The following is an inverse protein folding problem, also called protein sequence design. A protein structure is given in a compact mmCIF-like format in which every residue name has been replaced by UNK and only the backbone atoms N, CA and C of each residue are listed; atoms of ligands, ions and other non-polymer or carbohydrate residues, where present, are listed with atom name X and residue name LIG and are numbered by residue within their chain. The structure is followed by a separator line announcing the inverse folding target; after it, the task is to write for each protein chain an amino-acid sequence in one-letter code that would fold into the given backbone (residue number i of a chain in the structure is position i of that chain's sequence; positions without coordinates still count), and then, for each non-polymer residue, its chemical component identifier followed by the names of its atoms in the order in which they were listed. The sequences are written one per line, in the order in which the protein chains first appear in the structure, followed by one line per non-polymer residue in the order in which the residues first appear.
data_IF_994807093984
#
_entry.id   IF_994807093984
#
_cell.length_a   1.000
_cell.length_b   1.000
_cell.length_c   1.000
_cell.angle_alpha   90.00
_cell.angle_beta   90.00
_cell.angle_gamma   90.00
#
_symmetry.space_group_name_H-M   'P 1'
#
loop_
_entity.id
_entity.type
_entity.pdbx_description
1 polymer ?
#
# COMPACT_ATOMS: atom_id res chain seq x y z
N UNK A 1 14.14 20.36 -1.84
CA UNK A 1 14.11 20.27 -0.70
C UNK A 1 15.69 20.21 0.03
N UNK A 2 16.83 19.66 -0.63
CA UNK A 2 17.99 19.94 -0.20
C UNK A 2 18.56 21.03 0.12
N UNK A 3 18.01 22.21 -0.79
CA UNK A 3 19.12 23.55 -0.48
C UNK A 3 18.15 24.33 0.42
N UNK A 4 16.67 24.22 0.86
CA UNK A 4 16.06 24.14 2.14
C UNK A 4 16.69 23.87 3.68
N UNK A 5 17.05 22.93 3.45
CA UNK A 5 17.94 21.92 4.84
C UNK A 5 19.14 22.53 4.93
N UNK A 6 20.10 22.60 3.67
CA UNK A 6 21.33 23.34 3.79
C UNK A 6 21.41 24.78 4.64
N UNK A 7 20.29 25.86 3.81
CA UNK A 7 20.02 27.03 4.68
C UNK A 7 19.56 26.75 5.53
N UNK A 8 18.73 26.25 6.47
CA UNK A 8 18.37 26.05 7.62
C UNK A 8 19.76 25.52 8.87
N UNK A 9 20.22 24.62 7.94
CA UNK A 9 21.66 24.48 8.49
C UNK A 9 22.68 25.28 8.96
N UNK A 10 22.58 25.75 7.81
CA UNK A 10 23.14 27.00 7.93
C UNK A 10 23.16 28.44 8.69
N UNK A 11 21.67 28.66 8.95
CA UNK A 11 21.26 30.03 9.55
C UNK A 11 21.51 29.18 11.17
N UNK A 12 21.39 28.05 11.85
CA UNK A 12 21.19 27.51 12.89
C UNK A 12 22.43 27.68 13.08
N UNK A 13 23.95 27.49 12.17
CA UNK A 13 24.81 27.55 12.87
C UNK A 13 25.42 29.19 13.28
N UNK A 14 25.35 29.64 12.51
CA UNK A 14 25.36 31.10 12.59
C UNK A 14 24.28 31.89 13.75
N UNK A 15 23.02 31.55 14.34
CA UNK A 15 22.62 31.46 15.47
C UNK A 15 23.07 30.75 16.68
N UNK A 16 24.09 29.32 16.15
CA UNK A 16 24.64 28.95 17.65
C UNK A 16 25.33 29.75 18.69
N UNK A 17 26.37 30.62 18.60
CA UNK A 17 26.53 31.73 19.43
C UNK A 17 25.76 31.72 20.39
N UNK A 18 24.82 32.64 19.90
CA UNK A 18 23.49 32.91 20.60
C UNK A 18 23.00 31.88 21.65
N UNK A 19 23.04 31.12 21.03
CA UNK A 19 22.18 29.77 21.53
C UNK A 19 23.31 28.93 22.93
N UNK A 20 24.16 28.92 22.32
CA UNK A 20 25.48 28.16 23.65
C UNK A 20 25.45 29.62 25.01
N UNK A 21 25.12 31.05 24.87
CA UNK A 21 25.30 32.06 25.71
C UNK A 21 24.19 31.80 26.74
N UNK A 22 22.99 31.27 26.06
CA UNK A 22 21.89 30.97 26.58
C UNK A 22 21.63 29.77 27.65
N UNK A 23 22.29 28.73 27.50
CA UNK A 23 22.61 27.71 27.82
C UNK A 23 23.54 27.67 29.27
N UNK A 24 23.24 27.79 30.22
CA UNK A 24 23.77 27.61 31.48
C UNK A 24 24.38 26.47 32.01
N UNK A 25 23.56 25.84 31.65
CA UNK A 25 24.61 24.01 32.18
C UNK A 25 24.80 23.12 30.53
N UNK A 26 26.12 22.99 30.68
CA UNK A 26 26.91 21.94 29.83
C UNK A 26 27.12 20.98 30.27
N UNK A 27 27.00 20.12 29.62
CA UNK A 27 27.37 18.54 29.95
C UNK A 27 28.82 18.06 28.87
N UNK A 28 29.71 17.72 29.18
CA UNK A 28 31.02 17.18 28.22
C UNK A 28 30.47 15.86 27.43
N UNK A 29 30.29 16.19 25.96
CA UNK A 29 29.87 15.47 24.89
C UNK A 29 30.25 14.01 24.94
N UNK A 30 31.57 13.85 26.05
CA UNK A 30 31.70 12.41 25.93
C UNK A 30 31.10 11.89 27.33
N UNK A 31 31.02 12.20 28.67
CA UNK A 31 30.57 12.23 29.07
C UNK A 31 28.93 11.92 29.20
N UNK A 32 28.58 12.65 27.90
CA UNK A 32 26.54 12.49 27.30
C UNK A 32 26.78 11.02 26.59
N UNK A 33 28.08 10.74 25.38
CA UNK A 33 27.96 9.88 24.91
C UNK A 33 28.10 8.44 25.54
N UNK A 34 28.67 8.76 26.91
CA UNK A 34 29.39 7.42 27.71
C UNK A 34 27.92 6.97 28.94
N UNK A 35 27.18 7.80 29.04
CA UNK A 35 26.10 7.88 29.67
C UNK A 35 25.04 7.47 29.16
N UNK A 36 24.87 7.61 27.82
CA UNK A 36 23.90 7.46 26.64
C UNK A 36 23.88 6.21 26.69
N UNK A 37 25.67 5.59 26.02
CA UNK A 37 25.81 3.81 26.23
C UNK A 37 25.93 3.19 27.38
N UNK A 38 25.61 3.43 28.38
CA UNK A 38 25.39 2.86 29.66
C UNK A 38 24.12 2.82 29.64
N UNK A 39 23.52 3.28 29.30
CA UNK A 39 21.91 3.56 29.43
C UNK A 39 21.52 2.56 28.09
N UNK A 40 21.47 2.72 27.12
CA UNK A 40 21.46 1.84 25.62
C UNK A 40 21.75 0.02 26.21
N UNK A 41 22.84 0.38 26.95
CA UNK A 41 23.11 -1.53 27.64
C UNK A 41 22.70 -1.91 29.11
N UNK A 42 21.62 -1.05 29.36
CA UNK A 42 20.97 -1.13 30.32
C UNK A 42 19.48 -1.91 29.87
N UNK A 43 19.13 -1.18 28.99
CA UNK A 43 17.93 -1.48 28.04
C UNK A 43 17.71 -3.29 28.28
N UNK A 44 16.66 -3.39 28.73
CA UNK A 44 16.12 -5.01 28.13
C UNK A 44 16.27 -5.23 26.69
N UNK A 45 17.18 -6.43 26.39
CA UNK A 45 16.72 -6.54 25.02
C UNK A 45 15.70 -6.87 24.43
N UNK A 46 15.21 -6.25 22.70
CA UNK A 46 13.95 -6.60 22.67
C UNK A 46 13.62 -7.66 22.26
N UNK A 47 12.98 -8.42 23.17
CA UNK A 47 12.20 -9.87 22.75
C UNK A 47 10.82 -9.55 23.27
N UNK A 48 10.18 -10.09 21.67
CA UNK A 48 8.65 -10.34 22.33
C UNK A 48 8.07 -11.80 22.50
N UNK A 49 7.77 -11.93 23.33
CA UNK A 49 6.88 -13.12 23.79
C UNK A 49 5.52 -13.09 23.34
N UNK A 50 4.40 -12.26 23.06
CA UNK A 50 3.23 -11.73 22.68
C UNK A 50 3.03 -10.96 21.63
N UNK A 51 2.25 -11.07 20.49
CA UNK A 51 1.90 -10.39 19.67
C UNK A 51 0.94 -10.56 19.23
N UNK A 52 -0.10 -9.15 19.57
CA UNK A 52 -1.64 -9.23 19.18
C UNK A 52 -1.80 -8.51 18.00
N UNK A 53 -2.82 -8.34 16.79
CA UNK A 53 -2.94 -8.07 15.61
C UNK A 53 -4.71 -8.23 16.12
N UNK A 54 -4.70 -6.59 16.02
CA UNK A 54 -6.97 -6.37 16.47
C UNK A 54 -7.00 -5.72 14.78
N UNK A 55 -8.69 -6.07 14.70
CA UNK A 55 -9.65 -5.33 13.44
C UNK A 55 -8.91 -5.76 12.28
N UNK A 56 -8.63 -7.27 12.13
CA UNK A 56 -8.28 -8.31 10.83
C UNK A 56 -9.09 -9.64 11.39
N UNK A 57 -9.62 -10.13 9.73
CA UNK A 57 -10.42 -11.90 10.00
C UNK A 57 -8.50 -12.20 10.33
N UNK A 58 -8.90 -13.36 10.58
CA UNK A 58 -7.95 -14.70 10.33
C UNK A 58 -6.57 -14.86 9.33
N UNK A 59 -7.49 -14.81 7.50
CA UNK A 59 -6.74 -15.03 6.72
C UNK A 59 -5.78 -13.88 6.67
N UNK A 60 -6.35 -12.16 6.66
CA UNK A 60 -5.59 -11.13 6.82
C UNK A 60 -4.74 -11.12 8.01
N UNK A 61 -4.54 -11.60 9.55
CA UNK A 61 -4.21 -11.74 10.34
C UNK A 61 -2.66 -12.76 9.74
N UNK A 62 -3.27 -13.52 9.49
CA UNK A 62 -2.01 -14.42 8.56
C UNK A 62 -1.37 -13.89 7.67
N UNK A 63 -1.99 -13.42 6.94
CA UNK A 63 -1.41 -12.39 5.93
C UNK A 63 -0.22 -11.55 6.36
N UNK A 64 -0.39 -10.58 7.35
CA UNK A 64 0.22 -9.51 8.03
C UNK A 64 1.23 -9.83 8.53
N UNK A 65 0.83 -11.46 9.49
CA UNK A 65 2.28 -12.32 10.28
C UNK A 65 2.91 -12.86 9.58
N UNK A 66 2.83 -12.59 8.72
CA UNK A 66 3.63 -13.45 7.61
C UNK A 66 4.75 -12.65 6.95
N UNK A 67 4.22 -11.45 6.22
CA UNK A 67 4.71 -9.97 5.94
C UNK A 67 5.68 -9.39 6.83
N UNK A 68 5.60 -9.48 8.34
CA UNK A 68 6.06 -9.16 9.04
C UNK A 68 7.35 -9.68 10.06
N UNK A 69 6.90 -10.68 9.50
CA UNK A 69 8.36 -12.11 10.03
C UNK A 69 8.25 -12.33 11.64
N UNK A 70 6.97 -12.14 12.07
CA UNK A 70 6.65 -12.13 13.22
C UNK A 70 7.20 -13.72 14.26
N UNK A 71 6.88 -14.34 13.31
CA UNK A 71 7.20 -15.93 13.59
C UNK A 71 8.84 -16.38 13.49
N UNK A 72 9.33 -15.43 13.46
CA UNK A 72 10.88 -15.66 13.20
C UNK A 72 11.17 -16.51 11.85
N UNK A 73 12.37 -16.83 11.71
CA UNK A 73 12.79 -17.59 11.13
C UNK A 73 12.50 -19.04 11.44
N UNK A 74 11.32 -20.39 10.32
CA UNK A 74 10.65 -21.38 10.43
C UNK A 74 11.70 -22.70 11.50
N UNK A 75 13.38 -22.03 10.88
CA UNK A 75 14.32 -23.26 11.50
C UNK A 75 14.83 -23.09 12.86
N UNK A 76 14.31 -22.03 13.23
CA UNK A 76 14.59 -21.43 15.02
C UNK A 76 14.48 -22.39 15.83
N UNK A 77 15.25 -23.57 16.60
CA UNK A 77 14.86 -24.52 17.38
C UNK A 77 14.67 -23.60 18.59
N UNK A 78 15.32 -22.66 19.14
CA UNK A 78 14.85 -22.00 20.23
C UNK A 78 14.33 -20.78 20.36
N UNK A 79 13.50 -20.61 21.85
CA UNK A 79 12.89 -19.02 21.49
C UNK A 79 14.02 -17.77 21.32
N UNK A 80 14.75 -17.87 22.19
CA UNK A 80 16.00 -17.32 21.98
C UNK A 80 17.15 -16.90 20.68
N UNK A 81 16.30 -17.51 20.15
CA UNK A 81 17.09 -17.44 18.67
C UNK A 81 16.20 -16.61 17.53
N UNK A 82 15.01 -16.21 18.01
CA UNK A 82 13.69 -15.27 17.19
C UNK A 82 14.44 -13.89 17.94
N UNK A 83 15.80 -13.38 17.48
CA UNK A 83 15.76 -12.33 17.62
C UNK A 83 14.91 -11.39 17.17
N UNK A 84 14.19 -9.95 17.52
CA UNK A 84 13.42 -9.44 16.43
C UNK A 84 13.77 -8.30 15.34
N UNK A 85 13.93 -8.56 14.59
CA UNK A 85 14.68 -7.90 13.20
C UNK A 85 13.80 -6.27 12.99
N UNK A 86 14.04 -5.35 13.72
CA UNK A 86 13.05 -4.26 13.32
C UNK A 86 13.18 -3.46 12.19
N UNK A 87 14.29 -3.93 11.52
CA UNK A 87 14.68 -3.34 10.13
C UNK A 87 13.76 -4.46 9.39
N UNK A 88 13.34 -5.52 9.28
CA UNK A 88 12.49 -6.26 8.24
C UNK A 88 11.21 -5.83 9.48
N UNK A 89 10.61 -5.92 10.59
CA UNK A 89 9.49 -5.62 10.80
C UNK A 89 9.21 -4.26 10.16
N UNK A 90 9.64 -3.07 10.24
CA UNK A 90 9.69 -1.83 9.81
C UNK A 90 9.23 -2.04 8.39
N UNK A 91 10.07 -2.34 7.79
CA UNK A 91 10.35 -2.80 5.56
C UNK A 91 8.77 -3.36 5.77
N UNK A 92 8.73 -4.50 6.31
CA UNK A 92 7.32 -5.15 6.32
C UNK A 92 5.80 -4.19 6.39
N UNK A 93 5.69 -3.57 7.80
CA UNK A 93 5.03 -3.04 8.08
C UNK A 93 4.91 -1.74 7.24
N UNK A 94 5.82 -0.93 6.54
CA UNK A 94 5.42 0.14 5.46
C UNK A 94 4.97 -0.48 4.13
N UNK A 95 5.99 -1.62 3.95
CA UNK A 95 4.74 -2.40 2.39
C UNK A 95 3.37 -2.61 2.83
N UNK A 96 2.98 -3.23 3.93
CA UNK A 96 1.41 -3.24 4.62
C UNK A 96 0.70 -2.00 4.23
N UNK A 97 1.36 -1.15 4.61
CA UNK A 97 0.74 0.41 4.38
C UNK A 97 0.63 1.08 3.56
N UNK A 98 1.60 0.51 2.41
CA UNK A 98 1.86 1.39 0.79
C UNK A 98 0.91 0.89 -0.24
N UNK A 99 0.24 -1.04 0.16
CA UNK A 99 -0.26 -0.98 -0.93
C UNK A 99 -1.64 -0.84 -0.49
N UNK A 100 -1.85 0.26 0.70
CA UNK A 100 -3.31 1.40 0.73
C UNK A 100 -4.42 0.44 0.63
N UNK A 101 -4.83 -1.00 1.42
CA UNK A 101 -5.66 -1.71 1.31
C UNK A 101 -6.09 -2.05 2.85
N UNK A 102 -4.75 -1.84 4.14
CA UNK A 102 -4.65 -1.77 5.41
C UNK A 102 -4.35 -0.83 5.85
N UNK A 103 -5.18 -0.26 6.46
CA UNK A 103 -4.80 1.12 7.65
C UNK A 103 -4.85 0.70 8.52
N UNK A 104 -3.15 1.12 9.51
CA UNK A 104 -2.84 0.51 11.03
C UNK A 104 -2.12 2.06 11.60
N UNK A 105 -2.38 1.81 12.78
CA UNK A 105 -1.81 2.58 14.09
C UNK A 105 -0.63 2.06 13.76
N UNK A 106 0.35 3.07 14.31
CA UNK A 106 1.79 2.92 14.66
C UNK A 106 1.96 1.67 16.13
N UNK A 107 2.32 0.65 15.91
CA UNK A 107 1.91 -0.11 16.60
C UNK A 107 2.81 -0.13 18.12
N UNK A 108 2.00 -0.08 19.55
CA UNK A 108 2.31 0.00 20.64
C UNK A 108 2.73 -1.06 21.11
N UNK A 109 3.82 -1.15 21.96
CA UNK A 109 5.05 -1.95 22.50
C UNK A 109 4.86 -1.41 24.07
N UNK A 110 4.54 -2.40 24.93
CA UNK A 110 4.36 -2.82 26.38
C UNK A 110 5.42 -3.83 26.73
N UNK A 111 5.98 -3.47 28.22
CA UNK A 111 6.86 -3.91 28.58
C UNK A 111 6.43 -4.54 29.79
N UNK A 112 6.44 -5.77 29.88
CA UNK A 112 5.49 -7.22 30.97
C UNK A 112 6.86 -7.23 31.78
N UNK A 113 6.59 -6.59 32.95
CA UNK A 113 7.85 -7.15 34.18
C UNK A 113 8.25 -8.56 34.76
N UNK A 114 6.78 -8.73 34.63
CA UNK A 114 5.98 -10.46 35.13
C UNK A 114 7.38 -11.57 34.35
N UNK A 115 7.19 -10.87 33.04
CA UNK A 115 7.93 -11.79 32.18
C UNK A 115 9.11 -11.65 31.67
N UNK A 116 9.20 -10.33 31.86
CA UNK A 116 10.81 -10.03 31.33
C UNK A 116 10.95 -10.01 29.86
N UNK A 117 9.52 -9.73 29.21
CA UNK A 117 9.50 -9.42 27.56
C UNK A 117 8.65 -8.21 27.66
N UNK A 118 8.70 -8.22 26.12
CA UNK A 118 7.72 -7.20 25.71
C UNK A 118 6.65 -7.67 25.28
N UNK A 119 5.84 -6.53 24.79
CA UNK A 119 4.44 -7.09 24.01
C UNK A 119 4.04 -6.22 22.77
N UNK A 120 3.82 -6.59 21.69
CA UNK A 120 3.56 -5.68 21.20
C UNK A 120 2.08 -5.92 20.41
N UNK A 121 1.07 -4.82 20.47
CA UNK A 121 0.05 -4.50 19.82
C UNK A 121 0.12 -3.91 19.00
N UNK A 122 -0.71 -4.35 17.53
CA UNK A 122 -1.04 -3.89 16.54
C UNK A 122 -2.67 -3.46 16.22
N UNK A 123 -3.08 -2.81 16.03
CA UNK A 123 -4.48 -2.30 15.34
C UNK A 123 -4.65 -1.50 13.84
N UNK A 124 -4.91 -2.46 12.95
CA UNK A 124 -5.15 -2.46 11.91
C UNK A 124 -6.53 -2.29 11.44
N UNK A 125 -6.72 -2.25 10.13
CA UNK A 125 -8.32 -1.93 9.57
C UNK A 125 -8.12 -2.34 7.90
N UNK A 126 -9.13 -3.28 7.39
CA UNK A 126 -9.11 -3.14 6.33
C UNK A 126 -10.04 -1.89 5.66
N UNK A 127 -9.49 -1.56 4.48
CA UNK A 127 -10.75 -0.42 3.38
C UNK A 127 -11.70 -1.43 3.34
N UNK A 128 -13.22 -0.83 2.95
CA UNK A 128 -13.78 -1.19 2.15
C UNK A 128 -13.66 -2.21 1.20
N UNK A 129 -14.39 -3.29 1.05
CA UNK A 129 -14.19 -4.47 -0.12
C UNK A 129 -14.51 -3.85 -1.19
N UNK A 130 -15.90 -2.85 -1.23
CA UNK A 130 -16.13 -2.74 -2.21
C UNK A 130 -16.14 -1.62 -2.42
N UNK A 131 -16.67 -0.65 -3.93
CA UNK A 131 -16.67 0.40 -3.97
C UNK A 131 -17.21 0.81 -5.14
N UNK A 132 -18.40 1.61 -5.34
CA UNK A 132 -19.10 1.87 -6.93
C UNK A 132 -19.21 3.22 -7.40
N UNK A 133 -18.96 3.24 -8.53
CA UNK A 133 -18.51 4.42 -9.38
C UNK A 133 -19.58 4.90 -10.13
N UNK A 134 -19.98 6.33 -10.22
CA UNK A 134 -20.77 6.84 -10.84
C UNK A 134 -20.45 7.80 -11.92
N UNK A 135 -20.81 8.63 -13.33
CA UNK A 135 -20.10 9.38 -13.78
C UNK A 135 -21.13 9.37 -15.39
N UNK A 136 -20.87 10.44 -15.75
CA UNK A 136 -20.86 10.91 -17.13
C UNK A 136 -21.29 12.17 -17.39
N UNK A 137 -21.63 12.60 -18.32
CA UNK A 137 -21.84 13.93 -19.17
C UNK A 137 -23.44 13.60 -20.16
N UNK A 138 -23.90 15.22 -19.94
CA UNK A 138 -24.83 15.40 -20.41
C UNK A 138 -24.73 16.07 -21.30
N UNK A 139 -24.79 16.36 -22.47
CA UNK A 139 -24.52 17.63 -23.56
C UNK A 139 -26.06 17.68 -24.05
N UNK A 140 -26.36 18.79 -25.12
CA UNK A 140 -27.34 19.04 -26.12
C UNK A 140 -27.10 18.69 -27.51
N UNK A 141 -25.70 17.53 -27.62
CA UNK A 141 -25.02 16.93 -29.06
C UNK A 141 -25.36 15.85 -28.71
N UNK A 142 -25.13 14.58 -29.27
CA UNK A 142 -25.57 13.31 -29.19
C UNK A 142 -24.77 12.25 -28.66
N UNK A 143 -23.12 13.45 -27.67
CA UNK A 143 -22.04 12.97 -27.26
C UNK A 143 -22.32 12.65 -25.66
N UNK A 144 -24.12 12.16 -25.06
CA UNK A 144 -24.25 11.68 -23.57
C UNK A 144 -23.61 10.20 -23.45
N UNK A 145 -23.03 10.29 -22.39
CA UNK A 145 -22.59 9.53 -21.89
C UNK A 145 -22.85 8.90 -20.25
N UNK A 146 -22.96 7.76 -19.83
CA UNK A 146 -22.96 7.10 -18.53
C UNK A 146 -22.03 6.10 -18.53
N UNK A 147 -21.21 6.16 -17.07
CA UNK A 147 -20.47 5.22 -16.47
C UNK A 147 -20.81 4.81 -15.47
N UNK A 148 -21.06 3.45 -15.33
CA UNK A 148 -20.87 2.38 -14.02
C UNK A 148 -19.69 2.05 -13.85
N UNK A 149 -19.38 1.91 -12.59
CA UNK A 149 -17.81 1.37 -11.90
C UNK A 149 -18.02 0.54 -10.67
N UNK A 150 -17.56 -1.00 -10.71
CA UNK A 150 -17.47 -1.59 -9.65
C UNK A 150 -16.19 -1.79 -9.62
N UNK A 151 -15.50 -1.95 -8.08
CA UNK A 151 -14.41 -2.88 -7.82
C UNK A 151 -14.69 -3.20 -6.22
N UNK A 152 -14.33 -4.52 -6.33
CA UNK A 152 -14.51 -5.21 -5.55
C UNK A 152 -12.75 -5.89 -4.92
N UNK A 153 -12.26 -5.65 -3.92
CA UNK A 153 -11.15 -6.03 -3.21
C UNK A 153 -11.34 -6.95 -2.50
N UNK A 154 -10.56 -7.84 -2.11
CA UNK A 154 -10.59 -9.08 -0.82
C UNK A 154 -8.60 -9.16 -1.12
N UNK A 155 -8.33 -9.55 0.62
CA UNK A 155 -7.25 -9.19 1.19
C UNK A 155 -7.50 -10.94 1.99
N UNK A 156 -6.84 -11.62 1.41
CA UNK A 156 -6.32 -12.94 2.52
C UNK A 156 -5.22 -13.41 2.17
N UNK A 157 -4.60 -14.91 1.83
CA UNK A 157 -3.17 -15.25 1.86
C UNK A 157 -2.88 -14.91 0.46
N UNK A 158 -3.48 -14.43 -0.72
CA UNK A 158 -3.46 -13.28 -1.62
C UNK A 158 -4.40 -11.72 -2.07
N UNK A 159 -3.83 -11.21 -2.61
CA UNK A 159 -4.53 -10.23 -2.95
C UNK A 159 -5.40 -10.03 -4.02
N UNK A 160 -6.73 -10.12 -3.77
CA UNK A 160 -7.55 -10.11 -5.35
C UNK A 160 -8.21 -8.75 -5.56
N UNK A 161 -8.45 -8.43 -6.89
CA UNK A 161 -9.10 -6.79 -7.26
C UNK A 161 -9.97 -7.10 -8.55
N UNK A 162 -11.34 -6.80 -8.34
CA UNK A 162 -11.83 -7.29 -9.37
C UNK A 162 -12.67 -6.00 -9.97
N UNK A 163 -11.98 -5.78 -11.12
CA UNK A 163 -13.08 -3.97 -11.78
C UNK A 163 -13.93 -4.82 -12.59
N UNK A 164 -14.95 -3.61 -12.41
CA UNK A 164 -16.22 -4.19 -13.79
C UNK A 164 -16.45 -2.40 -14.37
N UNK A 165 -16.30 -1.65 -15.54
CA UNK A 165 -16.52 -1.03 -16.04
C UNK A 165 -17.76 -0.88 -17.04
N UNK A 166 -18.57 -0.15 -17.08
CA UNK A 166 -19.62 -0.01 -17.90
C UNK A 166 -19.88 1.27 -18.73
N UNK A 167 -19.54 1.54 -19.77
CA UNK A 167 -19.79 2.72 -20.71
C UNK A 167 -21.17 2.72 -21.92
N UNK A 168 -21.91 3.83 -21.53
CA UNK A 168 -23.30 3.71 -21.91
C UNK A 168 -23.48 5.34 -22.90
N UNK A 169 -23.21 4.74 -24.15
CA UNK A 169 -23.23 6.07 -24.95
C UNK A 169 -23.88 5.91 -26.43
N UNK A 170 -24.89 6.55 -26.79
CA UNK A 170 -25.36 6.37 -28.42
C UNK A 170 -24.50 5.97 -29.33
N UNK A 171 -23.28 6.44 -29.18
CA UNK A 171 -22.17 6.32 -30.68
C UNK A 171 -21.04 5.20 -29.92
N UNK A 172 -21.07 4.84 -28.42
CA UNK A 172 -20.34 4.27 -27.97
C UNK A 172 -20.74 3.72 -26.76
N UNK A 173 -20.30 2.24 -26.72
CA UNK A 173 -20.95 1.57 -25.58
C UNK A 173 -19.67 0.09 -25.45
N UNK A 174 -19.10 0.14 -23.90
CA UNK A 174 -18.20 -0.86 -23.55
C UNK A 174 -18.39 -1.38 -22.25
N UNK A 175 -18.01 -2.80 -21.83
CA UNK A 175 -17.97 -3.24 -21.20
C UNK A 175 -16.21 -3.89 -20.72
N UNK A 176 -15.91 -3.47 -19.80
CA UNK A 176 -14.73 -3.90 -19.21
C UNK A 176 -14.97 -4.90 -17.51
N UNK A 177 -14.51 -5.96 -17.90
CA UNK A 177 -14.02 -7.24 -17.02
C UNK A 177 -12.54 -7.21 -16.74
N UNK A 178 -12.25 -6.75 -15.52
CA UNK A 178 -10.55 -7.00 -15.12
C UNK A 178 -10.42 -7.40 -13.83
N UNK A 179 -9.39 -8.73 -13.63
CA UNK A 179 -8.94 -9.43 -12.99
C UNK A 179 -7.67 -9.07 -12.31
N UNK A 180 -7.57 -8.80 -10.97
CA UNK A 180 -5.86 -8.83 -10.88
C UNK A 180 -5.69 -10.21 -9.75
N UNK A 181 -4.62 -10.77 -9.30
CA UNK A 181 -4.46 -11.67 -8.50
C UNK A 181 -2.87 -11.50 -7.99
N UNK A 182 -2.77 -10.76 -6.98
CA UNK A 182 -1.12 -10.63 -6.31
C UNK A 182 -0.93 -11.64 -5.27
N UNK A 183 0.14 -12.94 -5.74
CA UNK A 183 0.67 -13.80 -4.98
C UNK A 183 1.78 -13.45 -3.94
N UNK A 184 1.41 -13.12 -2.67
CA UNK A 184 2.31 -12.88 -2.08
C UNK A 184 3.53 -14.01 -1.58
N UNK A 185 4.73 -13.84 -2.27
CA UNK A 185 5.94 -15.12 -2.22
C UNK A 185 6.93 -14.18 -1.90
N UNK A 186 7.78 -15.03 -2.10
CA UNK A 186 9.57 -14.33 -1.77
C UNK A 186 9.66 -12.82 -2.95
N UNK A 187 9.46 -13.10 -4.06
CA UNK A 187 9.02 -11.99 -4.80
C UNK A 187 7.44 -12.17 -5.46
N UNK A 188 7.36 -10.99 -4.93
CA UNK A 188 5.74 -10.68 -5.66
C UNK A 188 5.83 -10.95 -7.44
N UNK A 189 4.27 -12.10 -6.94
CA UNK A 189 4.16 -12.32 -8.76
C UNK A 189 2.31 -12.21 -8.75
N UNK A 190 2.27 -11.45 -9.73
CA UNK A 190 1.22 -11.05 -10.18
C UNK A 190 0.52 -11.79 -11.83
N UNK A 191 -1.14 -12.11 -11.59
CA UNK A 191 -1.95 -12.10 -12.80
C UNK A 191 -2.95 -11.28 -12.91
N UNK A 192 -2.67 -10.78 -14.11
CA UNK A 192 -3.69 -9.78 -14.32
C UNK A 192 -4.56 -10.49 -15.69
N UNK A 193 -5.49 -10.31 -15.77
CA UNK A 193 -6.79 -11.26 -17.09
C UNK A 193 -8.24 -9.85 -17.08
N UNK A 194 -8.25 -10.03 -18.29
CA UNK A 194 -9.56 -9.05 -18.58
C UNK A 194 -10.11 -9.64 -19.80
N UNK A 195 -11.11 -8.79 -20.07
CA UNK A 195 -12.28 -9.33 -21.32
C UNK A 195 -12.71 -7.45 -21.15
N UNK A 196 -12.53 -7.43 -22.54
CA UNK A 196 -13.36 -5.88 -22.51
C UNK A 196 -13.84 -6.36 -24.12
N UNK A 197 -15.14 -5.73 -23.84
CA UNK A 197 -15.99 -5.91 -25.41
C UNK A 197 -16.80 -4.26 -25.79
N UNK A 198 -16.43 -4.04 -26.42
CA UNK A 198 -16.51 -2.54 -27.18
C UNK A 198 -17.89 -2.84 -28.39
N UNK A 199 -18.40 -1.68 -28.91
CA UNK A 199 -19.41 -1.51 -29.53
C UNK A 199 -19.73 -0.25 -29.81
N UNK A 200 -18.98 -0.11 -31.32
CA UNK A 200 -19.38 1.61 -32.00
C UNK A 200 -20.36 1.62 -32.56
N UNK A 201 -21.51 2.69 -33.10
CA UNK A 201 -22.43 2.62 -33.48
C UNK A 201 -22.44 4.04 -33.97
N UNK A 202 -21.61 3.98 -35.94
CA UNK A 202 -21.34 4.99 -36.77
C UNK A 202 -22.06 5.55 -37.01
N UNK A 203 -23.57 5.13 -37.16
CA UNK A 203 -24.62 4.88 -37.82
C UNK A 203 -25.20 6.41 -37.16
N UNK A 204 -24.97 6.82 -35.99
CA UNK A 204 -25.46 7.95 -34.76
C UNK A 204 -24.50 9.07 -34.80
N UNK A 205 -23.34 9.06 -35.29
CA UNK A 205 -22.81 10.14 -35.62
C UNK A 205 -22.63 10.73 -36.77
N UNK A 206 -23.85 12.21 -36.54
CA UNK A 206 -24.04 13.27 -37.64
C UNK A 206 -22.94 13.58 -38.06
N UNK A 207 -21.94 13.20 -38.33
CA UNK A 207 -20.52 13.45 -38.83
C UNK A 207 -20.91 13.97 -40.35
N UNK A 208 -21.46 15.35 -40.92
CA UNK A 208 -21.54 15.68 -42.15
C UNK A 208 -22.34 15.01 -42.96
N UNK A 209 -23.10 15.42 -43.12
CA UNK A 209 -24.14 15.46 -44.33
C UNK A 209 -24.30 14.51 -45.47
N UNK A 210 -23.37 13.49 -45.48
CA UNK A 210 -23.46 12.80 -46.36
C UNK A 210 -23.38 11.18 -46.35
N UNK A 211 -24.09 10.64 -45.55
CA UNK A 211 -24.19 9.10 -45.25
C UNK A 211 -25.34 9.12 -46.14
N UNK A 212 -25.63 8.28 -47.27
CA UNK A 212 -26.94 7.68 -47.73
C UNK A 212 -27.30 6.58 -46.47
N UNK A 213 -28.28 6.63 -46.52
CA UNK A 213 -29.50 6.02 -45.42
C UNK A 213 -29.12 4.27 -45.42
N UNK A 214 -27.87 3.30 -46.35
CA UNK A 214 -28.03 2.02 -46.87
C UNK A 214 -27.12 0.92 -46.21
N UNK A 215 -26.21 1.55 -45.49
CA UNK A 215 -25.32 0.63 -44.72
C UNK A 215 -25.41 0.47 -43.24
N UNK A 216 -25.70 -0.15 -42.36
CA UNK A 216 -25.27 -0.08 -40.64
C UNK A 216 -23.59 -0.59 -40.51
N UNK A 217 -23.36 0.79 -40.28
CA UNK A 217 -21.76 0.44 -39.59
C UNK A 217 -21.51 0.30 -38.40
N UNK A 218 -21.78 -0.79 -37.80
CA UNK A 218 -21.15 -0.69 -36.42
C UNK A 218 -19.64 -2.03 -36.21
N UNK A 219 -19.04 -1.18 -35.35
CA UNK A 219 -18.04 -2.01 -34.88
C UNK A 219 -18.42 -2.75 -33.88
N UNK A 220 -17.62 -4.01 -33.33
CA UNK A 220 -17.40 -4.94 -32.85
C UNK A 220 -16.05 -5.15 -32.16
N UNK A 221 -15.71 -4.24 -31.43
CA UNK A 221 -14.20 -5.49 -30.65
C UNK A 221 -14.07 -6.11 -29.34
N UNK A 222 -13.78 -6.87 -29.31
CA UNK A 222 -13.40 -7.89 -28.37
C UNK A 222 -11.79 -8.43 -27.98
N UNK A 223 -11.78 -7.85 -27.04
CA UNK A 223 -10.53 -8.23 -26.57
C UNK A 223 -9.88 -9.33 -25.42
N UNK A 224 -9.71 -9.84 -25.36
CA UNK A 224 -8.93 -10.72 -24.07
C UNK A 224 -7.54 -11.02 -23.76
N UNK A 225 -7.48 -10.62 -22.53
CA UNK A 225 -5.83 -11.03 -22.22
C UNK A 225 -5.95 -11.85 -20.85
N UNK A 226 -4.37 -12.11 -20.54
CA UNK A 226 -4.12 -12.73 -19.83
C UNK A 226 -2.58 -12.01 -19.54
N UNK A 227 -2.00 -11.83 -18.63
CA UNK A 227 -0.54 -11.07 -18.33
C UNK A 227 -0.29 -11.92 -17.28
N UNK A 228 1.18 -12.39 -16.71
CA UNK A 228 1.55 -12.72 -15.36
C UNK A 228 2.78 -11.66 -15.19
N UNK A 229 3.21 -11.10 -14.50
CA UNK A 229 4.06 -10.45 -13.91
C UNK A 229 4.96 -10.59 -12.86
N UNK A 230 6.37 -10.67 -13.06
CA UNK A 230 6.84 -10.76 -11.52
C UNK A 230 7.81 -9.57 -11.18
N UNK A 231 7.17 -8.98 -10.19
CA UNK A 231 7.76 -7.83 -8.99
C UNK A 231 8.86 -8.02 -8.21
N UNK A 232 9.92 -7.56 -8.60
CA UNK A 232 11.60 -7.98 -7.78
C UNK A 232 11.62 -6.46 -7.09
N UNK A 233 11.68 -6.40 -5.96
CA UNK A 233 12.10 -5.11 -5.67
C UNK A 233 13.71 -4.38 -5.72
N UNK A 234 14.16 -3.15 -6.27
CA UNK A 234 15.37 -2.96 -6.82
C UNK A 234 16.40 -2.08 -5.72
N UNK A 235 15.46 -1.55 -4.93
CA UNK A 235 15.75 -0.91 -3.85
C UNK A 235 14.61 -1.08 -2.34
N UNK A 236 15.55 -1.09 -1.07
CA UNK A 236 14.40 -0.59 -0.26
C UNK A 236 13.19 0.06 0.48
N UNK A 237 13.10 1.11 -1.00
CA UNK A 237 11.82 2.33 -0.85
C UNK A 237 11.24 2.27 -2.50
N UNK A 238 11.33 1.16 -3.41
CA UNK A 238 11.47 0.99 -4.76
C UNK A 238 10.79 -0.39 -5.11
N UNK A 239 9.60 -0.59 -5.47
CA UNK A 239 8.89 -1.81 -6.16
C UNK A 239 9.37 -1.57 -7.38
#
# INVERSE_FOLDING_TARGET
VEYVINRGYSDAIDAMPLIKERITRRVDPDSLSAARKAYRASLPNLFFDKYEISGLNDNQTMYVKELLQLDGPKNAKKKKDRAFDLEKFRSGYFKILSDGDIEGNYPDVTYDDSSKFFKLDIEMKTKPSFKVMFGGNVSSTSMNQAYVGLEYRRIGLSSQTYNFDGYFSPLYSSLSLRGRTDFFMKALFSLDYGYNFNYYNYFKSNFGGIAKKTDLTYSKYIDTYATAALTVPVDRYSV
#
